data_IF_013125007711
#
_entry.id   IF_013125007711
#
_cell.length_a   1.000
_cell.length_b   1.000
_cell.length_c   1.000
_cell.angle_alpha   90.00
_cell.angle_beta   90.00
_cell.angle_gamma   90.00
#
_symmetry.space_group_name_H-M   'P 1'
#
loop_
_entity.id
_entity.type
_entity.pdbx_description
1 polymer ?
#
# COMPACT_ATOMS: atom_id res chain seq x y z
N UNK A 1 -11.62 19.13 -19.99
CA UNK A 1 -10.60 18.07 -19.14
C UNK A 1 -10.54 19.30 -17.78
N UNK A 2 -10.69 18.10 -16.95
CA UNK A 2 -10.64 18.57 -15.12
C UNK A 2 -8.88 18.76 -14.89
N UNK A 3 -8.37 19.60 -13.78
CA UNK A 3 -6.99 20.50 -13.39
C UNK A 3 -6.54 19.24 -13.42
N UNK A 4 -6.69 18.24 -13.02
CA UNK A 4 -6.57 17.03 -12.00
C UNK A 4 -5.55 16.32 -12.80
N UNK A 5 -6.11 16.08 -13.89
CA UNK A 5 -6.20 15.26 -15.32
C UNK A 5 -4.78 16.18 -15.81
N UNK A 6 -4.92 17.11 -16.08
CA UNK A 6 -4.06 18.16 -16.79
C UNK A 6 -2.44 18.26 -15.87
N UNK A 7 -2.95 17.69 -14.83
CA UNK A 7 -2.05 18.29 -13.54
C UNK A 7 -0.48 16.45 -13.46
N UNK A 8 -1.55 15.29 -13.88
CA UNK A 8 -1.27 14.40 -13.57
C UNK A 8 -0.56 13.71 -15.17
N UNK A 9 -1.05 14.19 -16.59
CA UNK A 9 -0.69 14.12 -17.65
C UNK A 9 0.33 14.93 -17.69
N UNK A 10 1.13 16.16 -17.14
CA UNK A 10 2.26 17.11 -17.16
C UNK A 10 3.72 16.62 -16.40
N UNK A 11 3.13 15.69 -15.83
CA UNK A 11 4.50 15.00 -14.67
C UNK A 11 5.25 13.91 -15.95
N UNK A 12 6.36 14.54 -15.91
CA UNK A 12 7.35 13.59 -16.65
C UNK A 12 8.82 12.90 -16.01
N UNK A 13 9.16 12.18 -16.47
CA UNK A 13 9.67 11.13 -15.85
C UNK A 13 10.76 10.54 -16.89
N UNK A 14 12.22 10.33 -16.01
CA UNK A 14 13.33 9.69 -17.63
C UNK A 14 13.35 7.83 -17.17
N UNK A 15 12.80 7.31 -18.15
CA UNK A 15 12.43 6.01 -17.93
C UNK A 15 13.86 4.99 -18.22
N UNK A 16 14.89 4.53 -17.22
CA UNK A 16 15.91 4.03 -17.69
C UNK A 16 15.47 2.81 -17.33
N UNK A 17 15.30 1.50 -18.23
CA UNK A 17 15.43 0.35 -18.06
C UNK A 17 14.18 -0.11 -16.75
N UNK A 18 14.52 0.03 -15.20
CA UNK A 18 13.59 -0.36 -14.64
C UNK A 18 12.88 0.19 -13.72
N UNK A 19 13.81 2.08 -14.06
CA UNK A 19 13.77 3.07 -12.86
C UNK A 19 13.30 4.08 -13.81
N UNK A 20 12.15 4.40 -13.12
CA UNK A 20 11.42 5.86 -13.42
C UNK A 20 12.02 7.02 -12.41
N UNK A 21 12.85 7.85 -12.93
CA UNK A 21 12.94 8.93 -12.28
C UNK A 21 12.44 10.43 -12.37
N UNK A 22 11.91 10.32 -11.54
CA UNK A 22 11.24 11.96 -11.80
C UNK A 22 11.89 13.02 -12.19
N UNK A 23 11.78 13.51 -13.90
CA UNK A 23 12.34 14.98 -14.26
C UNK A 23 11.59 16.30 -13.64
N UNK A 24 10.13 15.95 -14.03
CA UNK A 24 9.62 17.20 -13.89
C UNK A 24 8.25 16.99 -12.90
N UNK A 25 7.68 17.94 -12.16
CA UNK A 25 6.23 17.83 -11.65
C UNK A 25 5.92 19.03 -11.15
N UNK A 26 4.51 19.65 -11.58
CA UNK A 26 4.09 21.08 -11.57
C UNK A 26 4.72 21.22 -9.54
N UNK A 27 4.35 22.57 -9.64
CA UNK A 27 4.86 23.80 -8.28
C UNK A 27 3.40 22.95 -7.34
N UNK A 28 2.27 22.89 -7.31
CA UNK A 28 1.03 22.37 -7.06
C UNK A 28 1.19 21.31 -5.98
N UNK A 29 1.35 19.97 -6.54
CA UNK A 29 2.38 18.40 -6.04
C UNK A 29 3.57 18.61 -5.18
N UNK A 30 3.25 17.96 -4.58
CA UNK A 30 4.33 17.69 -3.52
C UNK A 30 4.75 15.92 -3.38
N UNK A 31 5.72 15.58 -4.16
CA UNK A 31 6.42 14.43 -3.74
C UNK A 31 5.88 13.58 -2.30
N UNK A 32 5.71 12.80 -2.51
CA UNK A 32 5.05 11.85 -1.23
C UNK A 32 5.62 10.53 -0.85
N UNK A 33 5.70 9.99 -2.08
CA UNK A 33 6.24 8.84 -1.82
C UNK A 33 6.33 8.40 -3.71
N UNK A 34 7.08 7.35 -3.67
CA UNK A 34 7.82 6.22 -4.42
C UNK A 34 7.25 4.75 -4.77
N UNK A 35 6.34 4.53 -5.61
CA UNK A 35 6.20 2.98 -5.65
C UNK A 35 6.60 2.42 -6.54
N UNK A 36 6.24 0.77 -7.07
CA UNK A 36 6.83 0.18 -8.45
C UNK A 36 6.04 0.69 -9.72
N UNK A 37 4.69 0.83 -9.41
CA UNK A 37 4.08 1.08 -10.21
C UNK A 37 3.24 2.91 -10.41
N UNK A 38 3.65 3.19 -9.67
CA UNK A 38 3.48 4.54 -9.14
C UNK A 38 4.19 5.70 -8.55
N UNK A 39 4.24 6.75 -8.86
CA UNK A 39 4.26 7.95 -7.80
C UNK A 39 3.03 8.68 -6.97
N UNK A 40 2.97 8.93 -5.62
CA UNK A 40 2.04 9.59 -5.07
C UNK A 40 2.68 10.92 -4.43
N UNK A 41 1.64 12.03 -5.20
CA UNK A 41 1.41 13.70 -4.73
C UNK A 41 0.75 13.78 -3.86
N UNK A 42 1.08 14.72 -3.06
CA UNK A 42 0.01 15.38 -2.22
C UNK A 42 -0.22 16.62 -2.95
N UNK A 43 -1.55 16.91 -3.23
CA UNK A 43 -2.05 17.86 -3.75
C UNK A 43 -2.70 18.88 -3.17
N UNK A 44 -2.65 19.82 -3.22
CA UNK A 44 -3.12 21.08 -2.24
C UNK A 44 -4.05 22.08 -2.94
N UNK A 45 -5.30 21.96 -2.98
CA UNK A 45 -6.20 22.48 -4.14
C UNK A 45 -7.79 23.62 -2.67
N UNK A 46 -7.63 25.09 -2.38
CA UNK A 46 -8.92 25.55 -1.68
C UNK A 46 -9.00 24.69 -0.39
N UNK A 47 -7.66 24.99 0.13
CA UNK A 47 -7.07 24.33 1.75
C UNK A 47 -7.42 23.31 2.08
N UNK A 48 -7.90 22.03 0.88
CA UNK A 48 -7.50 21.13 1.05
C UNK A 48 -6.49 19.79 0.61
N UNK A 49 -6.26 18.79 1.51
CA UNK A 49 -4.99 18.02 1.11
C UNK A 49 -5.91 17.06 0.36
N UNK A 50 -5.15 16.59 -0.74
CA UNK A 50 -5.55 14.78 -1.72
C UNK A 50 -4.22 14.03 -1.86
N UNK A 51 -4.44 13.17 -2.07
CA UNK A 51 -3.90 12.40 -3.02
C UNK A 51 -3.98 11.70 -4.12
N UNK A 52 -2.42 12.38 -5.27
CA UNK A 52 -2.75 11.99 -6.50
C UNK A 52 -1.72 10.91 -6.39
N UNK A 53 -2.26 9.33 -7.06
CA UNK A 53 -1.35 8.57 -7.32
C UNK A 53 -1.29 8.96 -9.04
N UNK A 54 -0.43 8.84 -9.53
CA UNK A 54 0.36 8.71 -10.85
C UNK A 54 1.11 7.59 -11.44
N UNK A 55 0.72 6.91 -12.27
CA UNK A 55 0.71 5.84 -12.05
C UNK A 55 1.83 5.42 -13.77
N UNK A 56 3.30 4.81 -13.76
CA UNK A 56 4.07 4.66 -15.34
C UNK A 56 3.35 4.43 -16.06
N UNK A 57 3.68 4.81 -17.27
CA UNK A 57 2.80 4.34 -18.68
C UNK A 57 2.24 2.79 -18.78
N UNK A 58 3.31 2.12 -17.90
CA UNK A 58 3.58 0.73 -18.13
C UNK A 58 2.37 -0.13 -17.35
N UNK A 59 1.94 1.07 -16.27
CA UNK A 59 1.13 0.40 -15.82
C UNK A 59 -0.11 0.94 -15.25
N UNK A 60 -0.68 1.61 -16.06
CA UNK A 60 -1.92 2.08 -16.05
C UNK A 60 -3.05 1.15 -16.50
N UNK A 61 -2.93 -0.44 -16.47
CA UNK A 61 -3.91 -1.46 -16.47
C UNK A 61 -3.95 -1.45 -14.86
N UNK A 62 -2.75 -1.14 -14.05
CA UNK A 62 -2.85 -1.10 -12.45
C UNK A 62 -3.78 -0.18 -12.05
N UNK A 63 -3.77 0.93 -12.36
CA UNK A 63 -4.23 2.24 -11.78
C UNK A 63 -5.94 1.96 -12.18
N UNK A 64 -6.13 1.72 -13.92
CA UNK A 64 -7.73 1.08 -13.93
C UNK A 64 -8.43 0.00 -12.70
N UNK A 65 -7.40 -1.06 -12.49
CA UNK A 65 -7.77 -1.88 -11.56
C UNK A 65 -7.90 -1.65 -10.52
N UNK A 66 -7.22 -0.58 -9.73
CA UNK A 66 -6.86 -0.20 -8.63
C UNK A 66 -7.97 0.83 -8.31
N UNK A 67 -8.61 1.56 -9.02
CA UNK A 67 -9.66 2.39 -9.07
C UNK A 67 -11.11 1.51 -9.01
N UNK A 68 -11.17 0.42 -9.94
CA UNK A 68 -12.26 -0.92 -9.77
C UNK A 68 -12.43 -1.40 -8.41
N UNK A 69 -11.59 -1.43 -7.55
CA UNK A 69 -11.30 -2.04 -5.94
C UNK A 69 -11.81 -0.69 -5.19
N UNK A 70 -10.98 0.41 -5.11
CA UNK A 70 -11.66 1.35 -4.79
C UNK A 70 -13.15 1.53 -4.72
N UNK A 71 -13.47 1.46 -6.30
CA UNK A 71 -15.19 1.99 -5.85
C UNK A 71 -16.19 0.75 -5.21
N UNK A 72 -15.44 -0.62 -5.21
CA UNK A 72 -16.14 -1.60 -4.36
C UNK A 72 -15.94 -1.15 -3.10
N UNK A 73 -14.93 -0.75 -3.02
CA UNK A 73 -14.88 -0.36 -1.21
C UNK A 73 -15.34 1.15 -0.90
N UNK A 74 -16.60 1.78 -1.97
CA UNK A 74 -16.43 3.27 -1.46
C UNK A 74 -17.70 2.84 -0.19
N UNK A 75 -17.39 3.95 0.70
CA UNK A 75 -18.07 4.11 1.79
C UNK A 75 -17.40 3.95 3.02
N UNK A 76 -16.42 2.84 2.83
CA UNK A 76 -15.49 2.16 3.89
C UNK A 76 -14.74 2.71 4.80
N UNK A 77 -14.84 2.62 6.35
CA UNK A 77 -14.34 3.57 7.02
C UNK A 77 -12.92 3.25 7.36
N UNK A 78 -12.61 2.19 6.52
CA UNK A 78 -10.91 1.56 6.41
C UNK A 78 -10.61 2.20 4.99
N UNK A 79 -11.29 2.81 4.06
CA UNK A 79 -10.11 2.79 3.12
C UNK A 79 -10.27 4.27 2.33
N UNK A 80 -9.40 4.66 1.91
CA UNK A 80 -9.38 6.32 1.20
C UNK A 80 -10.67 6.69 0.22
N UNK A 81 -11.00 7.50 0.26
CA UNK A 81 -12.51 7.65 -0.61
C UNK A 81 -11.85 8.48 -1.87
N UNK A 82 -12.60 7.76 -3.16
CA UNK A 82 -11.61 8.45 -4.11
C UNK A 82 -12.67 9.72 -4.81
N UNK A 83 -11.75 10.32 -5.47
CA UNK A 83 -12.67 12.07 -5.60
C UNK A 83 -12.79 11.89 -7.26
N UNK A 84 -11.20 11.25 -7.58
CA UNK A 84 -11.63 11.24 -9.27
C UNK A 84 -10.31 10.36 -9.57
N UNK A 85 -10.68 9.38 -10.76
CA UNK A 85 -9.81 8.02 -11.28
C UNK A 85 -9.75 8.88 -12.74
N UNK A 86 -8.62 8.23 -13.83
CA UNK A 86 -8.63 8.31 -15.08
C UNK A 86 -7.57 7.20 -15.14
N UNK A 87 -7.07 7.34 -16.86
CA UNK A 87 -6.06 6.23 -17.23
C UNK A 87 -5.16 5.95 -16.35
N UNK A 88 -4.19 7.07 -16.07
CA UNK A 88 -3.13 6.92 -15.23
C UNK A 88 -3.27 7.26 -13.73
N UNK A 89 -4.33 8.15 -13.07
CA UNK A 89 -3.96 8.32 -11.63
C UNK A 89 -5.30 8.04 -11.32
N UNK A 90 -5.19 8.18 -9.97
CA UNK A 90 -6.38 8.14 -8.81
C UNK A 90 -6.02 9.44 -7.70
N UNK A 91 -6.57 10.27 -7.80
CA UNK A 91 -7.04 11.37 -6.78
C UNK A 91 -8.59 10.76 -6.20
N UNK A 92 -7.64 10.80 -4.45
CA UNK A 92 -7.81 10.40 -3.04
C UNK A 92 -8.09 11.32 -2.17
N UNK A 93 -8.42 10.33 -1.06
CA UNK A 93 -8.02 10.96 0.12
C UNK A 93 -6.84 11.28 0.96
N UNK A 94 -6.10 12.33 1.16
CA UNK A 94 -4.67 11.74 2.31
C UNK A 94 -4.97 12.10 3.11
N UNK A 95 -4.85 10.59 3.59
CA UNK A 95 -4.55 10.14 5.31
C UNK A 95 -3.48 10.69 5.81
N UNK A 96 -3.81 11.44 6.59
CA UNK A 96 -2.54 11.63 7.90
C UNK A 96 -2.04 10.85 9.07
N UNK A 97 -1.16 10.59 9.35
CA UNK A 97 -1.06 9.55 9.96
C UNK A 97 0.66 8.35 10.22
N UNK A 98 0.76 7.70 10.64
CA UNK A 98 1.95 7.15 10.83
C UNK A 98 1.78 5.72 10.07
N UNK A 99 2.74 5.16 9.29
CA UNK A 99 2.39 3.79 9.18
C UNK A 99 2.48 2.71 9.64
N UNK A 100 2.49 1.54 9.74
CA UNK A 100 2.57 0.61 11.21
C UNK A 100 4.17 0.43 10.85
N UNK A 101 5.03 0.39 9.75
CA UNK A 101 6.31 0.64 9.47
C UNK A 101 6.89 2.30 10.47
N UNK A 102 6.23 2.97 10.39
CA UNK A 102 6.94 4.23 10.71
C UNK A 102 6.38 4.28 12.63
N UNK A 103 5.25 3.60 13.27
CA UNK A 103 4.98 2.67 14.29
C UNK A 103 6.23 2.25 14.96
N UNK A 104 6.56 1.32 14.21
CA UNK A 104 7.53 0.22 14.85
C UNK A 104 8.68 0.82 14.40
N UNK A 105 9.56 2.64 13.80
CA UNK A 105 10.69 2.81 13.45
C UNK A 105 10.48 3.82 15.06
N UNK A 106 9.17 4.67 15.27
CA UNK A 106 9.01 5.66 16.25
C UNK A 106 8.73 4.92 17.90
N UNK A 107 8.67 3.89 17.88
CA UNK A 107 8.73 2.74 19.22
C UNK A 107 6.79 3.58 19.21
N UNK A 108 6.05 3.82 18.77
CA UNK A 108 4.84 4.18 19.00
C UNK A 108 4.60 2.50 18.96
N UNK A 109 3.57 1.95 20.07
CA UNK A 109 3.22 0.63 20.53
C UNK A 109 1.69 0.23 19.15
N UNK A 110 2.49 -0.80 18.85
CA UNK A 110 1.05 -1.60 17.75
C UNK A 110 0.15 -2.49 18.75
N UNK A 111 -1.24 -1.77 18.90
CA UNK A 111 -2.39 -2.28 19.63
C UNK A 111 -3.12 -3.48 19.29
N UNK A 112 -3.10 -4.27 20.47
CA UNK A 112 -4.69 -5.18 19.89
C UNK A 112 -5.49 -4.67 18.89
N UNK A 113 -6.25 -3.03 19.60
CA UNK A 113 -7.00 -3.15 18.68
C UNK A 113 -6.77 -2.53 17.78
N UNK A 114 -5.57 -2.86 16.90
CA UNK A 114 -4.93 -1.76 15.77
C UNK A 114 -5.11 -2.94 14.62
N UNK A 115 -4.64 -4.02 15.04
CA UNK A 115 -4.76 -5.52 14.64
C UNK A 115 -6.13 -5.94 14.38
N UNK A 116 -7.12 -5.67 15.36
CA UNK A 116 -8.20 -6.27 15.33
C UNK A 116 -9.10 -5.11 14.20
N UNK A 117 -8.63 -3.75 13.93
CA UNK A 117 -9.34 -3.08 12.90
C UNK A 117 -8.99 -3.52 11.59
N UNK A 118 -7.95 -3.93 11.35
CA UNK A 118 -6.84 -4.44 10.26
C UNK A 118 -7.71 -5.81 9.85
N UNK A 119 -7.99 -6.51 10.56
CA UNK A 119 -8.95 -8.09 10.31
C UNK A 119 -9.87 -7.23 9.81
N UNK A 120 -11.11 -6.50 10.52
CA UNK A 120 -12.16 -5.87 10.17
C UNK A 120 -12.22 -5.72 8.77
N UNK A 121 -11.40 -4.73 8.45
CA UNK A 121 -10.69 -3.94 7.04
C UNK A 121 -11.00 -4.83 5.89
N UNK A 122 -9.98 -5.70 6.12
CA UNK A 122 -9.68 -7.30 5.43
C UNK A 122 -11.10 -7.78 5.31
N UNK A 123 -11.64 -8.20 6.42
CA UNK A 123 -13.19 -9.15 6.19
C UNK A 123 -14.15 -8.18 5.49
N UNK A 124 -14.48 -6.83 5.97
CA UNK A 124 -15.43 -5.77 4.97
C UNK A 124 -14.85 -6.22 2.93
N UNK A 125 -13.44 -6.35 2.50
CA UNK A 125 -13.40 -6.60 1.74
C UNK A 125 -13.69 -7.90 1.23
N UNK A 126 -13.25 -9.09 1.76
CA UNK A 126 -14.26 -10.10 1.63
C UNK A 126 -15.41 -10.20 1.23
N UNK A 127 -16.64 -9.50 2.05
CA UNK A 127 -17.58 -9.56 1.67
C UNK A 127 -17.95 -8.80 0.70
N UNK A 128 -17.29 -7.52 0.42
CA UNK A 128 -17.34 -7.14 -1.26
C UNK A 128 -16.94 -8.39 -2.25
N UNK A 129 -16.17 -9.30 -1.90
CA UNK A 129 -15.74 -10.17 -2.83
C UNK A 129 -14.76 -10.15 -3.75
N UNK A 130 -13.33 -8.95 -2.81
CA UNK A 130 -12.19 -9.18 -3.01
C UNK A 130 -11.39 -10.22 -2.35
N UNK A 131 -10.19 -10.57 -2.73
CA UNK A 131 -9.26 -11.28 -1.99
C UNK A 131 -7.99 -10.33 -1.71
N UNK A 132 -8.27 -9.97 -0.30
CA UNK A 132 -6.98 -9.01 0.72
C UNK A 132 -5.83 -9.71 0.34
N UNK A 133 -4.47 -8.87 -0.63
CA UNK A 133 -3.45 -9.77 -0.61
C UNK A 133 -2.59 -8.30 -0.70
N UNK A 134 -0.97 -8.58 -0.76
CA UNK A 134 -0.12 -7.65 -0.61
C UNK A 134 -0.07 -6.62 0.83
N UNK A 135 -0.72 -6.91 1.84
CA UNK A 135 -0.98 -6.64 3.19
C UNK A 135 0.78 -6.33 3.55
N UNK A 136 1.05 -5.43 3.64
CA UNK A 136 2.61 -5.32 4.85
C UNK A 136 2.07 -3.82 5.53
N UNK A 137 3.57 -3.84 6.43
CA UNK A 137 3.45 -2.65 7.49
C UNK A 137 3.15 -0.91 6.77
N UNK A 138 3.71 -0.73 5.69
CA UNK A 138 3.42 0.37 4.47
C UNK A 138 2.11 0.33 4.30
N UNK A 139 1.00 -0.08 4.36
CA UNK A 139 0.13 0.03 3.72
C UNK A 139 -1.03 0.23 4.55
N UNK A 140 -0.98 -0.13 6.05
CA UNK A 140 -1.57 0.33 7.37
C UNK A 140 -1.12 1.76 7.51
N UNK A 141 -1.92 2.82 7.72
CA UNK A 141 -1.57 4.00 8.52
C UNK A 141 -2.78 4.17 9.56
N UNK A 142 -2.19 4.27 10.85
CA UNK A 142 -2.83 4.54 11.65
C UNK A 142 -2.80 6.38 12.25
N UNK A 143 -3.98 6.81 12.20
CA UNK A 143 -4.94 8.27 12.01
C UNK A 143 -4.49 8.26 13.81
N UNK A 144 -4.09 10.18 13.46
CA UNK A 144 -4.05 10.85 15.03
C UNK A 144 -5.24 10.49 15.79
N UNK A 145 -6.71 10.18 15.18
CA UNK A 145 -7.68 9.74 15.99
C UNK A 145 -7.65 8.41 16.15
N UNK A 146 -6.52 7.21 16.52
CA UNK A 146 -6.66 6.11 16.59
C UNK A 146 -7.26 5.08 15.69
N UNK A 147 -7.83 5.43 14.47
CA UNK A 147 -8.40 4.84 13.38
C UNK A 147 -7.28 4.03 12.30
N UNK A 148 -7.48 3.14 12.02
CA UNK A 148 -6.82 2.31 11.17
C UNK A 148 -7.05 2.51 9.42
N UNK A 149 -6.54 2.85 8.35
CA UNK A 149 -6.65 2.62 7.42
C UNK A 149 -5.57 2.11 6.64
N UNK A 150 -6.02 1.25 5.25
CA UNK A 150 -5.55 0.62 4.39
C UNK A 150 -5.52 1.26 3.15
N UNK A 151 -4.53 1.26 2.35
CA UNK A 151 -3.89 1.64 0.93
C UNK A 151 -3.15 0.52 0.20
N UNK A 152 -3.36 1.12 -1.00
CA UNK A 152 -2.52 0.48 -2.00
C UNK A 152 -3.17 -1.35 -2.06
N UNK A 153 -4.33 -0.69 -2.56
CA UNK A 153 -5.53 -2.01 -2.99
C UNK A 153 -5.17 -2.93 -3.81
N UNK A 154 -4.17 -2.55 -4.77
CA UNK A 154 -4.25 -2.76 -6.38
C UNK A 154 -4.24 -4.72 -6.61
N UNK A 155 -3.72 -4.97 -5.62
CA UNK A 155 -3.48 -7.12 -5.53
C UNK A 155 -4.91 -7.11 -4.92
N UNK A 156 -5.80 -6.63 -4.87
CA UNK A 156 -6.97 -7.20 -3.60
C UNK A 156 -7.78 -8.12 -4.69
N UNK A 157 -7.65 -8.42 -6.11
CA UNK A 157 -8.07 -9.21 -6.76
C UNK A 157 -7.41 -10.20 -7.32
N UNK A 158 -6.14 -10.77 -6.90
CA UNK A 158 -5.65 -12.13 -6.94
C UNK A 158 -5.99 -13.17 -6.51
N UNK A 159 -6.31 -14.29 -7.13
CA UNK A 159 -7.00 -15.26 -7.26
C UNK A 159 -5.61 -16.15 -6.02
N UNK A 160 -4.85 -15.93 -6.16
CA UNK A 160 -3.74 -16.59 -5.06
C UNK A 160 -3.67 -16.41 -3.67
N UNK A 161 -3.63 -17.54 -2.88
CA UNK A 161 -3.63 -17.64 -1.37
C UNK A 161 -2.62 -16.54 -1.17
N UNK A 162 -2.77 -15.56 0.24
CA UNK A 162 -1.92 -14.62 0.76
C UNK A 162 -2.29 -14.99 2.31
N UNK A 163 -0.83 -15.41 2.74
CA UNK A 163 -0.51 -15.33 3.57
C UNK A 163 0.53 -13.98 4.57
N UNK A 164 0.80 -13.27 3.84
CA UNK A 164 1.08 -11.59 4.69
C UNK A 164 0.44 -11.11 5.80
N UNK A 165 -0.71 -11.01 5.59
CA UNK A 165 -1.55 -10.92 6.81
C UNK A 165 -1.06 -11.65 7.81
N UNK A 166 -1.60 -13.06 7.64
CA UNK A 166 -1.24 -14.02 8.92
C UNK A 166 0.35 -14.10 9.77
N UNK A 167 1.32 -13.88 8.42
CA UNK A 167 2.48 -13.71 8.83
C UNK A 167 2.66 -12.77 9.73
N UNK A 168 1.89 -11.67 9.69
CA UNK A 168 2.42 -10.43 10.43
C UNK A 168 1.91 -10.41 11.39
N UNK A 169 0.84 -11.21 11.59
CA UNK A 169 -0.40 -11.39 12.76
C UNK A 169 0.57 -12.62 13.45
N UNK A 170 1.79 -13.32 13.04
CA UNK A 170 2.30 -14.76 13.78
C UNK A 170 3.55 -13.22 14.83
N UNK A 171 4.05 -12.79 13.69
CA UNK A 171 5.07 -11.56 13.99
C UNK A 171 4.77 -10.65 15.45
N UNK A 172 3.32 -10.51 15.21
CA UNK A 172 3.13 -9.41 16.48
C UNK A 172 2.27 -10.39 17.51
N UNK A 173 2.26 -11.90 17.76
CA UNK A 173 2.39 -12.56 18.64
C UNK A 173 3.81 -12.65 19.49
N UNK A 174 4.69 -12.63 18.75
CA UNK A 174 6.07 -12.21 19.39
C UNK A 174 6.37 -10.80 19.99
N UNK A 175 6.00 -10.02 19.33
CA UNK A 175 6.26 -8.21 19.29
C UNK A 175 5.18 -7.92 20.46
N UNK A 176 4.41 -8.25 21.17
CA UNK A 176 3.68 -8.48 22.08
C UNK A 176 4.44 -8.39 23.25
N UNK A 177 5.29 -9.55 23.36
CA UNK A 177 6.31 -9.78 25.11
C UNK A 177 7.03 -8.75 25.25
N UNK A 178 7.08 -8.62 26.51
CA UNK A 178 7.13 -7.83 27.54
C UNK A 178 9.44 -7.67 26.98
N UNK A 179 9.70 -8.50 26.69
CA UNK A 179 11.18 -8.31 26.05
C UNK A 179 11.22 -8.14 24.89
N UNK A 180 10.55 -7.81 24.15
CA UNK A 180 10.20 -7.17 22.55
C UNK A 180 10.50 -6.03 22.22
N UNK A 181 11.56 -5.68 21.79
CA UNK A 181 11.35 -3.59 21.92
C UNK A 181 10.40 -3.09 20.50
N UNK A 182 9.94 -2.34 21.52
CA UNK A 182 8.67 -1.71 20.57
C UNK A 182 9.27 -0.36 19.45
N UNK A 183 10.24 -0.63 19.36
CA UNK A 183 11.42 0.40 18.61
C UNK A 183 11.96 -0.34 17.83
N UNK A 184 12.00 -1.09 16.82
CA UNK A 184 13.01 -1.00 15.79
C UNK A 184 13.84 -0.14 14.79
N UNK A 185 15.05 -0.05 14.86
CA UNK A 185 16.15 0.04 13.54
C UNK A 185 15.61 0.10 12.30
N UNK A 186 15.60 1.11 11.45
CA UNK A 186 14.95 0.96 10.07
C UNK A 186 15.84 -0.17 9.26
N UNK A 187 17.01 0.02 9.38
CA UNK A 187 18.06 -1.15 9.17
C UNK A 187 17.19 -2.64 9.00
N UNK A 188 16.79 -2.80 10.42
CA UNK A 188 16.66 -4.24 11.05
C UNK A 188 15.62 -4.28 10.17
N UNK A 189 14.39 -3.33 10.10
CA UNK A 189 12.45 -4.14 9.59
C UNK A 189 13.05 -4.18 7.92
N UNK A 190 14.49 -3.23 7.79
CA UNK A 190 14.44 -3.71 6.06
C UNK A 190 15.30 -4.83 5.99
N UNK A 191 15.92 -5.34 6.57
CA UNK A 191 17.25 -6.67 6.85
C UNK A 191 15.91 -7.90 6.75
N UNK A 192 14.64 -7.69 7.75
CA UNK A 192 13.76 -8.36 7.97
C UNK A 192 12.85 -8.51 6.64
N UNK A 193 12.38 -7.56 6.10
CA UNK A 193 11.92 -7.70 4.99
C UNK A 193 12.58 -8.36 3.40
N UNK A 194 13.80 -8.00 3.86
CA UNK A 194 14.59 -8.68 2.45
C UNK A 194 14.71 -10.51 2.46
N UNK A 195 14.78 -10.51 3.81
CA UNK A 195 14.85 -12.09 3.97
C UNK A 195 13.35 -12.95 3.91
N UNK A 196 12.22 -11.93 4.31
CA UNK A 196 10.75 -12.50 4.30
C UNK A 196 10.67 -12.40 2.60
N UNK A 197 10.92 -12.00 1.89
CA UNK A 197 10.98 -11.69 0.54
C UNK A 197 11.49 -12.56 -0.29
N UNK A 198 13.59 -12.65 0.10
CA UNK A 198 13.71 -14.17 -0.07
C UNK A 198 13.48 -15.40 -0.02
N UNK A 199 12.87 -15.41 1.36
CA UNK A 199 12.26 -16.87 1.81
C UNK A 199 11.27 -17.35 0.74
N UNK A 200 10.40 -15.96 0.38
CA UNK A 200 9.10 -16.44 -0.78
C UNK A 200 9.46 -16.73 -2.18
N UNK A 201 10.70 -16.17 -2.59
CA UNK A 201 11.40 -16.46 -3.73
C UNK A 201 11.82 -17.92 -3.70
N UNK A 202 12.45 -18.44 -2.73
CA UNK A 202 13.03 -19.42 -2.42
C UNK A 202 11.66 -20.50 -2.63
N UNK A 203 10.43 -20.05 -1.73
CA UNK A 203 9.41 -21.08 -1.29
C UNK A 203 8.74 -21.04 -3.41
N UNK A 204 8.82 -20.37 -4.59
CA UNK A 204 8.41 -20.71 -5.07
C UNK A 204 9.58 -20.90 -6.44
N UNK A 205 10.49 -21.92 -5.99
CA UNK A 205 11.31 -22.63 -6.91
C UNK A 205 11.18 -24.22 -6.09
N UNK A 206 10.38 -24.39 -5.22
CA UNK A 206 10.60 -25.90 -4.67
C UNK A 206 8.94 -26.53 -4.98
N UNK A 207 8.19 -25.75 -5.88
CA UNK A 207 6.77 -26.34 -6.18
C UNK A 207 6.77 -26.54 -7.76
N UNK A 208 7.86 -26.99 -8.59
CA UNK A 208 7.85 -27.30 -9.47
C UNK A 208 9.39 -28.31 -10.02
N UNK A 209 9.11 -29.20 -8.97
CA UNK A 209 10.16 -30.60 -9.06
C UNK A 209 9.29 -31.80 -8.83
N UNK A 210 8.89 -32.67 -9.34
CA UNK A 210 7.88 -33.86 -8.81
C UNK A 210 6.28 -33.24 -9.23
N UNK A 211 6.01 -34.29 -9.98
CA UNK A 211 5.77 -35.63 -10.62
C UNK A 211 5.98 -35.36 -12.27
N UNK A 212 7.06 -36.03 -12.62
CA UNK A 212 6.60 -37.00 -14.20
C UNK A 212 6.72 -38.55 -13.52
N UNK A 213 6.08 -39.35 -14.05
CA UNK A 213 5.97 -40.78 -14.06
C UNK A 213 5.97 -41.16 -12.57
N UNK A 214 4.64 -42.23 -12.46
CA UNK A 214 4.44 -43.74 -12.24
C UNK A 214 3.21 -43.89 -12.34
#
# INVERSE_FOLDING_TARGET
MSDVKRLAESIQYHEEKRFHKLSYKPAELELCGKGRSAYVFLYKKDGKKMALKVFFPSYQHIARKEAAIYEKLSGSSYYPEIYESGDQYILMEYIKGYTFYECLTKGIPIKKQMIEQVDDALEEAREKGLNPSDIHLRNLILTKEGRIRVIDVARFTQTKACHQWDDLKAAYAYYQKPFFPKKAPRLWLEVIAYLYKKNWLSRGQLNNRNDFSA
#
